data_IF_788744258144
#
_entry.id   IF_788744258144
#
_cell.length_a   1.000
_cell.length_b   1.000
_cell.length_c   1.000
_cell.angle_alpha   90.00
_cell.angle_beta   90.00
_cell.angle_gamma   90.00
#
_symmetry.space_group_name_H-M   'P 1'
#
loop_
_entity.id
_entity.type
_entity.pdbx_description
1 polymer ?
#
# COMPACT_ATOMS: atom_id res chain seq x y z
N UNK A 1 -4.13 -15.32 -68.23
CA UNK A 1 -5.53 -14.57 -68.07
C UNK A 1 -5.02 -15.20 -66.34
N UNK A 2 -4.87 -16.14 -65.21
CA UNK A 2 -4.67 -16.23 -64.33
C UNK A 2 -3.77 -15.74 -63.43
N UNK A 3 -2.57 -15.88 -64.22
CA UNK A 3 -1.29 -15.28 -63.45
C UNK A 3 -1.14 -14.18 -63.62
N UNK A 4 -1.95 -13.56 -64.43
CA UNK A 4 -1.88 -11.44 -64.01
C UNK A 4 -3.13 -11.10 -62.94
N UNK A 5 -4.11 -11.82 -62.75
CA UNK A 5 -4.41 -11.63 -60.97
C UNK A 5 -4.00 -12.01 -60.31
N UNK A 6 -3.31 -12.78 -60.25
CA UNK A 6 -2.36 -12.83 -58.70
C UNK A 6 -1.53 -11.77 -58.63
N UNK A 7 -0.59 -11.44 -59.37
CA UNK A 7 0.23 -10.32 -59.64
C UNK A 7 -0.52 -8.71 -59.18
N UNK A 8 -1.69 -8.82 -59.84
CA UNK A 8 -2.79 -7.65 -59.40
C UNK A 8 -2.88 -7.51 -58.01
N UNK A 9 -3.60 -8.45 -57.52
CA UNK A 9 -4.23 -8.65 -56.19
C UNK A 9 -2.88 -8.68 -55.20
N UNK A 10 -1.87 -9.39 -55.18
CA UNK A 10 -0.54 -9.05 -54.68
C UNK A 10 0.07 -7.29 -54.28
N UNK A 11 -0.06 -6.63 -55.82
CA UNK A 11 0.35 -5.48 -55.80
C UNK A 11 -0.62 -4.65 -54.51
N UNK A 12 -1.73 -4.56 -54.80
CA UNK A 12 -3.14 -4.29 -54.29
C UNK A 12 -2.88 -4.30 -52.64
N UNK A 13 -2.27 -5.65 -52.07
CA UNK A 13 -2.20 -5.66 -51.03
C UNK A 13 -1.37 -5.36 -50.37
N UNK A 14 -0.20 -5.55 -51.18
CA UNK A 14 1.19 -4.42 -50.67
C UNK A 14 0.94 -3.00 -51.09
N UNK A 15 0.38 -2.11 -51.50
CA UNK A 15 0.08 -1.00 -51.46
C UNK A 15 -0.80 -0.39 -50.17
N UNK A 16 -1.92 -1.51 -49.88
CA UNK A 16 -2.53 -1.45 -49.00
C UNK A 16 -1.76 -1.20 -47.51
N UNK A 17 -1.32 -2.17 -47.24
CA UNK A 17 -0.57 -2.29 -46.31
C UNK A 17 0.70 -1.47 -46.24
N UNK A 18 1.25 -0.62 -47.25
CA UNK A 18 2.24 0.43 -47.58
C UNK A 18 1.42 1.82 -46.64
N UNK A 19 0.22 1.89 -47.62
CA UNK A 19 -0.36 3.00 -46.42
C UNK A 19 -0.89 2.96 -45.37
N UNK A 20 -1.48 1.95 -45.01
CA UNK A 20 -1.77 2.24 -43.68
C UNK A 20 0.06 2.15 -42.73
N UNK A 21 1.18 1.53 -42.70
CA UNK A 21 2.01 1.43 -42.16
C UNK A 21 2.65 3.13 -42.29
N UNK A 22 2.30 3.99 -43.36
CA UNK A 22 2.62 5.39 -43.42
C UNK A 22 1.70 6.63 -42.74
N UNK A 23 0.26 5.57 -42.50
CA UNK A 23 -0.37 6.50 -41.74
C UNK A 23 -0.58 6.19 -40.62
N UNK A 24 0.20 5.44 -39.64
CA UNK A 24 0.51 4.77 -38.76
C UNK A 24 1.84 5.38 -38.18
N UNK A 25 2.67 5.93 -39.15
CA UNK A 25 4.06 6.89 -38.99
C UNK A 25 3.33 8.19 -38.77
N UNK A 26 2.37 8.63 -40.05
CA UNK A 26 2.01 9.79 -39.80
C UNK A 26 1.18 10.60 -38.27
N UNK A 27 0.75 9.47 -38.45
CA UNK A 27 0.13 9.69 -36.53
C UNK A 27 0.69 9.66 -35.30
N UNK A 28 2.13 9.36 -35.71
CA UNK A 28 3.33 9.02 -34.83
C UNK A 28 4.10 10.48 -34.75
N UNK A 29 3.79 11.30 -35.85
CA UNK A 29 4.31 12.51 -35.99
C UNK A 29 3.87 13.91 -35.90
N UNK A 30 2.94 13.73 -35.54
CA UNK A 30 2.02 14.97 -34.88
C UNK A 30 2.76 15.41 -33.23
N UNK A 31 4.33 15.19 -32.65
CA UNK A 31 4.78 15.98 -31.40
C UNK A 31 5.65 17.64 -32.44
N UNK A 32 4.41 18.59 -32.23
CA UNK A 32 4.54 19.74 -32.47
C UNK A 32 5.28 20.30 -31.16
N UNK A 33 6.54 20.55 -31.20
CA UNK A 33 7.48 20.94 -30.47
C UNK A 33 7.01 22.53 -29.64
N UNK A 34 6.58 21.99 -28.34
CA UNK A 34 6.66 23.03 -27.40
C UNK A 34 7.57 22.28 -26.45
N UNK A 35 8.73 23.17 -26.40
CA UNK A 35 9.95 23.26 -25.11
C UNK A 35 9.00 24.08 -24.68
N UNK A 36 8.87 23.09 -23.25
CA UNK A 36 7.98 23.57 -21.36
C UNK A 36 9.38 22.89 -21.11
N UNK A 37 10.44 23.95 -21.11
CA UNK A 37 11.38 24.12 -20.06
C UNK A 37 10.92 23.31 -18.24
N UNK A 38 10.40 22.17 -18.15
CA UNK A 38 10.25 22.00 -16.76
C UNK A 38 11.68 22.27 -15.96
N UNK A 39 12.12 23.34 -15.46
CA UNK A 39 12.41 23.79 -14.79
C UNK A 39 12.58 22.14 -13.37
N UNK A 40 13.40 21.58 -13.30
CA UNK A 40 13.32 20.81 -12.07
C UNK A 40 13.21 21.46 -10.95
N UNK A 41 12.15 22.12 -10.28
CA UNK A 41 11.78 22.52 -9.29
C UNK A 41 12.13 21.19 -7.85
N UNK A 42 14.04 20.93 -7.69
CA UNK A 42 13.95 20.74 -6.22
C UNK A 42 12.73 20.60 -5.57
N UNK A 43 12.11 19.62 -4.79
CA UNK A 43 10.97 20.18 -3.58
C UNK A 43 11.37 21.17 -2.99
N UNK A 44 10.23 22.25 -2.77
CA UNK A 44 10.50 23.58 -2.55
C UNK A 44 10.63 22.97 -1.03
N UNK A 45 11.25 23.69 -0.06
CA UNK A 45 11.00 23.55 1.23
C UNK A 45 9.72 24.36 1.52
N UNK A 46 8.64 23.32 1.27
CA UNK A 46 7.28 23.87 2.02
C UNK A 46 7.38 23.94 3.59
N UNK A 47 8.43 25.25 3.36
CA UNK A 47 8.34 25.91 5.08
C UNK A 47 6.87 26.76 4.87
N UNK A 48 5.49 25.33 5.19
CA UNK A 48 4.19 25.79 6.06
C UNK A 48 4.28 25.42 7.58
N UNK A 49 5.19 25.72 8.30
CA UNK A 49 4.65 25.96 9.48
C UNK A 49 2.99 26.70 10.01
N UNK A 50 2.38 25.31 9.76
CA UNK A 50 1.00 25.51 10.43
C UNK A 50 1.25 23.85 10.82
N UNK A 51 2.58 23.80 11.73
CA UNK A 51 2.80 22.60 12.53
C UNK A 51 1.08 22.92 13.50
N UNK A 52 0.45 22.30 13.23
CA UNK A 52 -0.63 21.69 13.82
C UNK A 52 0.14 20.82 15.09
N UNK A 53 0.17 21.46 16.67
CA UNK A 53 0.93 21.28 17.97
C UNK A 53 0.03 19.77 17.84
N UNK A 54 0.00 18.51 16.97
CA UNK A 54 -0.53 17.40 17.12
C UNK A 54 0.31 16.76 18.01
N UNK A 55 -0.24 16.88 19.76
CA UNK A 55 0.25 15.95 21.32
C UNK A 55 0.15 14.54 20.67
N UNK A 56 1.21 13.97 21.24
CA UNK A 56 1.17 12.45 20.77
C UNK A 56 0.21 11.94 21.37
N UNK A 57 -0.39 11.16 20.12
CA UNK A 57 -2.02 10.65 20.17
C UNK A 57 -1.18 9.14 21.05
N UNK A 58 -2.16 8.92 22.12
CA UNK A 58 -1.69 7.48 22.75
C UNK A 58 -2.18 6.38 21.43
N UNK A 59 -3.12 6.14 20.62
CA UNK A 59 -3.54 5.45 19.53
C UNK A 59 -4.13 6.35 18.49
N UNK A 60 -3.44 5.90 17.02
CA UNK A 60 -4.26 6.25 16.00
C UNK A 60 -4.40 5.33 14.73
N UNK A 61 -5.99 5.69 13.97
CA UNK A 61 -6.26 4.69 13.19
C UNK A 61 -6.02 5.27 11.71
N UNK A 62 -5.02 4.70 10.84
CA UNK A 62 -4.89 5.64 9.40
C UNK A 62 -5.60 4.84 8.90
N UNK A 63 -6.34 5.71 8.19
CA UNK A 63 -7.01 4.57 6.81
C UNK A 63 -6.86 5.41 5.41
N UNK A 64 -6.27 4.56 4.25
CA UNK A 64 -5.77 4.79 2.83
C UNK A 64 -7.00 5.09 2.37
N UNK A 65 -7.93 6.13 1.95
CA UNK A 65 -9.34 6.28 1.45
C UNK A 65 -8.98 6.97 -0.09
N UNK A 66 -9.37 6.40 -0.93
CA UNK A 66 -9.57 6.58 -2.79
C UNK A 66 -11.15 6.85 -3.20
N UNK A 67 -11.77 5.53 -3.74
CA UNK A 67 -12.97 5.95 -3.79
C UNK A 67 -13.64 4.79 -3.46
N UNK A 68 -13.80 4.34 -2.47
CA UNK A 68 -14.55 3.60 -1.78
C UNK A 68 -16.15 4.07 -1.53
N UNK A 69 -16.79 3.14 -1.47
CA UNK A 69 -18.25 3.99 -0.77
C UNK A 69 -18.26 4.53 0.98
N UNK A 70 -18.70 5.98 0.86
CA UNK A 70 -18.62 6.87 2.00
C UNK A 70 -18.90 5.94 3.24
N UNK A 71 -20.53 5.52 3.06
CA UNK A 71 -20.92 4.97 4.20
C UNK A 71 -20.45 3.39 4.80
N UNK A 72 -19.79 2.92 3.63
CA UNK A 72 -19.02 1.71 4.47
C UNK A 72 -18.35 2.14 5.12
N UNK A 73 -17.54 3.01 4.57
CA UNK A 73 -15.86 3.41 5.28
C UNK A 73 -16.34 4.32 6.84
N UNK A 74 -17.68 5.49 6.56
CA UNK A 74 -18.17 5.77 8.29
C UNK A 74 -18.38 4.55 8.95
N UNK A 75 -19.16 3.38 8.61
CA UNK A 75 -19.30 2.13 9.35
C UNK A 75 -18.15 2.26 9.48
N UNK A 76 -17.04 1.66 9.36
CA UNK A 76 -16.37 0.80 9.66
C UNK A 76 -15.25 1.57 10.62
N UNK A 77 -15.44 2.79 10.80
CA UNK A 77 -14.89 4.13 11.60
C UNK A 77 -15.55 4.43 12.91
N UNK A 78 -17.18 3.72 13.06
CA UNK A 78 -18.22 3.67 14.07
C UNK A 78 -17.93 2.22 14.28
N UNK A 79 -17.48 1.40 14.02
CA UNK A 79 -17.39 0.30 14.37
C UNK A 79 -15.77 0.23 15.29
N UNK A 80 -14.76 0.31 14.72
CA UNK A 80 -13.35 0.65 15.51
C UNK A 80 -13.33 1.35 16.90
N UNK A 81 -14.49 2.29 16.44
CA UNK A 81 -14.28 3.62 17.89
C UNK A 81 -15.31 2.92 18.97
N UNK A 82 -16.26 2.17 18.75
CA UNK A 82 -17.01 0.77 19.57
C UNK A 82 -16.41 -0.16 20.16
N UNK A 83 -14.96 -0.74 19.54
CA UNK A 83 -14.18 -1.51 20.18
C UNK A 83 -13.79 -0.99 21.55
N UNK A 84 -14.08 -1.48 22.80
CA UNK A 84 -13.63 -1.53 24.11
C UNK A 84 -12.15 -1.25 24.21
N UNK A 85 -11.53 -2.25 24.07
CA UNK A 85 -9.88 -2.11 24.09
C UNK A 85 -9.40 -0.79 22.92
N UNK A 86 -9.97 -0.26 22.30
CA UNK A 86 -9.59 0.81 21.45
C UNK A 86 -10.56 2.31 22.37
N UNK A 87 -11.56 2.33 22.16
CA UNK A 87 -11.88 3.48 23.31
C UNK A 87 -11.59 3.85 24.27
N UNK A 88 -11.09 3.05 25.22
CA UNK A 88 -10.13 3.59 26.68
C UNK A 88 -8.92 4.71 26.16
N UNK A 89 -8.07 4.28 25.35
CA UNK A 89 -7.44 5.63 24.22
C UNK A 89 -7.85 6.45 23.56
N UNK A 90 -8.96 6.89 23.09
CA UNK A 90 -9.95 7.79 22.12
C UNK A 90 -8.95 7.96 21.32
N UNK A 91 -8.93 6.29 20.30
CA UNK A 91 -7.93 6.43 19.25
C UNK A 91 -8.24 8.20 18.12
N UNK A 92 -7.76 8.71 17.45
CA UNK A 92 -7.30 9.43 16.46
C UNK A 92 -7.99 8.89 15.50
N UNK A 93 -8.65 9.13 14.15
CA UNK A 93 -8.97 8.71 13.09
C UNK A 93 -8.55 9.50 11.89
N UNK A 94 -7.49 8.80 11.47
CA UNK A 94 -6.20 9.65 10.78
C UNK A 94 -6.85 9.21 8.66
N UNK A 95 -7.61 10.07 8.30
CA UNK A 95 -8.08 9.47 6.46
C UNK A 95 -6.66 9.95 5.74
N UNK A 96 -6.19 9.79 5.12
CA UNK A 96 -5.57 10.00 3.98
C UNK A 96 -6.10 9.77 2.38
N UNK A 97 -6.84 11.00 2.08
CA UNK A 97 -7.52 11.08 0.93
C UNK A 97 -6.88 11.02 -0.60
N UNK A 98 -6.58 10.05 -1.22
CA UNK A 98 -6.30 9.91 -2.51
C UNK A 98 -7.02 10.28 -3.93
N UNK A 99 -8.20 10.79 -3.61
CA UNK A 99 -9.06 11.05 -4.78
C UNK A 99 -9.44 12.76 -4.45
N UNK A 100 -8.82 13.54 -5.49
CA UNK A 100 -8.37 14.91 -5.79
C UNK A 100 -9.98 15.43 -6.00
N UNK A 101 -11.20 14.27 -6.71
CA UNK A 101 -12.13 15.44 -6.60
C UNK A 101 -13.17 15.49 -5.80
N UNK A 102 -12.83 14.85 -4.26
CA UNK A 102 -13.78 15.12 -2.97
C UNK A 102 -12.84 16.17 -2.13
N UNK A 103 -13.79 16.85 -1.76
CA UNK A 103 -13.59 17.75 -1.07
C UNK A 103 -13.22 17.21 1.01
N UNK A 104 -11.93 17.82 1.39
CA UNK A 104 -11.73 17.14 2.48
C UNK A 104 -12.33 17.47 3.48
N UNK A 105 -13.07 18.13 3.70
CA UNK A 105 -13.76 19.30 4.50
C UNK A 105 -15.61 18.42 4.67
N UNK A 106 -15.73 17.69 3.76
CA UNK A 106 -17.10 17.36 3.39
C UNK A 106 -17.09 15.38 4.10
N UNK A 107 -15.61 15.19 3.12
CA UNK A 107 -15.49 14.10 3.47
C UNK A 107 -15.05 13.63 5.19
N UNK A 108 -14.64 14.75 5.89
CA UNK A 108 -14.20 14.91 7.10
C UNK A 108 -15.41 14.75 8.48
N UNK A 109 -16.95 15.58 7.68
CA UNK A 109 -17.80 15.01 8.21
C UNK A 109 -18.45 14.06 8.39
N UNK A 110 -18.36 13.26 6.64
CA UNK A 110 -18.87 12.32 6.76
C UNK A 110 -18.33 11.15 7.23
N UNK A 111 -17.10 10.98 7.26
CA UNK A 111 -16.34 9.84 7.83
C UNK A 111 -16.20 10.33 9.32
N UNK A 112 -16.77 11.21 10.03
CA UNK A 112 -16.59 11.62 11.37
C UNK A 112 -14.81 11.22 11.57
N UNK A 113 -13.99 11.94 10.51
CA UNK A 113 -12.83 11.51 10.80
C UNK A 113 -11.69 12.65 11.35
N UNK A 114 -11.14 12.81 12.30
CA UNK A 114 -10.31 13.42 13.30
C UNK A 114 -9.32 14.43 12.47
N UNK A 115 -8.72 13.85 11.21
CA UNK A 115 -7.93 14.63 10.03
C UNK A 115 -7.92 13.59 8.89
N UNK A 116 -8.17 14.63 8.31
CA UNK A 116 -8.13 14.33 6.37
C UNK A 116 -7.26 15.30 5.93
N UNK A 117 -6.35 14.23 5.44
CA UNK A 117 -5.00 14.84 4.63
C UNK A 117 -5.54 14.41 2.92
N UNK A 118 -4.94 14.88 2.20
CA UNK A 118 -4.92 15.12 0.51
C UNK A 118 -3.50 14.12 0.25
N UNK A 119 -3.14 13.38 -0.73
CA UNK A 119 -2.27 12.64 -1.04
C UNK A 119 -2.42 12.35 -2.76
N UNK A 120 -1.78 12.35 -3.39
CA UNK A 120 -0.98 12.23 -4.74
C UNK A 120 -2.08 10.71 -4.73
N UNK A 121 -2.38 9.70 -5.45
CA UNK A 121 -2.98 8.98 -6.03
C UNK A 121 -1.32 7.53 -6.46
N UNK A 122 -1.13 7.74 -5.63
CA UNK A 122 0.73 6.83 -6.06
C UNK A 122 0.80 5.93 -4.92
N UNK A 123 1.15 4.50 -5.09
CA UNK A 123 2.05 3.80 -4.74
C UNK A 123 0.63 2.95 -3.79
N UNK A 124 -0.13 3.18 -3.90
CA UNK A 124 -1.86 2.67 -3.27
C UNK A 124 -1.17 2.67 -1.82
N UNK A 125 -2.17 1.86 -1.19
CA UNK A 125 -1.80 1.57 0.85
C UNK A 125 -0.57 2.15 0.88
N UNK A 126 0.46 1.23 0.15
CA UNK A 126 1.98 1.16 1.17
C UNK A 126 2.20 2.61 1.27
N UNK A 127 2.20 3.36 0.13
CA UNK A 127 2.56 4.86 -0.15
C UNK A 127 2.05 5.79 1.44
N UNK A 128 0.72 5.37 1.47
CA UNK A 128 -0.06 6.18 2.82
C UNK A 128 0.67 5.97 4.07
N UNK A 129 1.08 4.53 4.07
CA UNK A 129 1.79 4.19 5.91
C UNK A 129 2.70 4.33 5.48
N UNK A 130 3.52 4.81 4.43
CA UNK A 130 4.90 4.98 4.47
C UNK A 130 4.91 6.42 4.66
N UNK A 131 4.08 7.65 4.01
CA UNK A 131 4.06 8.62 4.48
C UNK A 131 3.33 9.35 5.89
N UNK A 132 2.47 8.15 6.26
CA UNK A 132 2.38 8.66 7.84
C UNK A 132 3.25 8.15 8.79
N UNK A 133 4.08 7.66 8.28
CA UNK A 133 5.25 6.92 9.22
C UNK A 133 6.36 7.92 9.19
N UNK A 134 6.66 8.54 8.11
CA UNK A 134 7.93 9.50 7.63
C UNK A 134 7.52 10.73 8.47
N UNK A 135 6.10 11.08 8.01
CA UNK A 135 5.88 12.27 8.48
C UNK A 135 5.75 12.85 9.85
N UNK A 136 5.45 11.80 10.53
CA UNK A 136 5.38 11.45 12.22
C UNK A 136 6.36 10.50 12.98
N UNK A 137 7.44 10.28 12.30
CA UNK A 137 8.01 8.90 12.99
C UNK A 137 8.42 9.05 14.44
N UNK A 138 8.94 10.50 14.57
CA UNK A 138 9.61 11.11 16.55
C UNK A 138 8.40 11.07 17.07
N UNK A 139 7.10 11.31 16.52
CA UNK A 139 6.05 11.43 17.23
C UNK A 139 4.81 10.64 17.00
N UNK A 140 4.87 9.69 16.52
CA UNK A 140 3.96 8.68 16.55
C UNK A 140 3.55 8.04 17.48
N UNK A 141 2.14 7.73 17.43
CA UNK A 141 1.24 7.11 18.13
C UNK A 141 1.82 5.92 19.29
N UNK A 142 1.58 5.72 19.89
CA UNK A 142 1.88 4.27 21.10
C UNK A 142 1.99 3.09 20.39
N UNK A 143 0.43 3.03 19.24
CA UNK A 143 -0.22 1.99 18.68
C UNK A 143 -0.97 2.81 17.28
N UNK A 144 -0.42 1.98 16.48
CA UNK A 144 -1.25 2.72 15.03
C UNK A 144 -1.96 1.34 14.63
N UNK A 145 -3.23 1.08 13.89
CA UNK A 145 -4.04 0.53 12.78
C UNK A 145 -3.68 1.49 11.47
N UNK A 146 -3.15 0.45 10.82
CA UNK A 146 -2.74 0.36 9.24
C UNK A 146 -3.95 -0.18 8.64
N UNK A 147 -5.06 0.77 7.82
CA UNK A 147 -6.08 0.01 7.13
C UNK A 147 -6.62 0.38 5.92
N UNK A 148 -6.72 -0.24 4.76
CA UNK A 148 -7.50 0.23 3.86
C UNK A 148 -8.52 0.66 4.16
N UNK A 149 -9.58 1.35 3.13
CA UNK A 149 -10.78 2.16 3.20
C UNK A 149 -12.32 0.86 2.72
N UNK A 150 -11.13 -0.13 2.11
CA UNK A 150 -12.26 -1.18 1.61
C UNK A 150 -11.83 -2.49 2.07
N UNK A 151 -11.93 -2.29 3.38
CA UNK A 151 -11.66 -3.31 4.73
C UNK A 151 -12.03 -4.73 4.51
N UNK A 152 -11.22 -5.56 4.88
CA UNK A 152 -11.70 -6.93 4.59
C UNK A 152 -11.96 -7.42 6.30
N UNK A 153 -13.60 -7.61 6.45
CA UNK A 153 -13.57 -8.05 7.90
C UNK A 153 -15.07 -7.09 8.31
N UNK A 154 -15.99 -6.38 7.53
CA UNK A 154 -16.84 -5.75 7.92
C UNK A 154 -17.83 -6.87 7.36
N UNK A 155 -18.92 -7.07 8.13
CA UNK A 155 -20.43 -7.91 7.74
C UNK A 155 -21.48 -7.11 8.10
N UNK A 156 -22.81 -7.77 7.80
CA UNK A 156 -23.57 -7.09 7.94
C UNK A 156 -24.04 -6.84 9.10
N UNK A 157 -23.40 -7.55 10.04
CA UNK A 157 -23.81 -7.33 11.87
C UNK A 157 -22.43 -6.58 12.51
N UNK A 158 -21.50 -5.95 11.68
CA UNK A 158 -20.30 -5.60 11.89
C UNK A 158 -19.26 -5.86 11.96
N UNK A 159 -18.30 -5.57 12.47
CA UNK A 159 -16.75 -6.31 12.49
C UNK A 159 -17.16 -7.98 12.66
N UNK A 160 -16.20 -8.82 11.79
CA UNK A 160 -16.07 -9.79 11.54
C UNK A 160 -15.34 -10.44 13.37
N UNK A 161 -16.28 -11.76 13.77
CA UNK A 161 -15.57 -12.60 14.84
C UNK A 161 -14.16 -12.51 15.10
N UNK A 162 -13.17 -12.85 14.22
CA UNK A 162 -11.94 -13.06 14.22
C UNK A 162 -11.02 -11.17 14.27
N UNK A 163 -11.43 -10.58 13.93
CA UNK A 163 -11.22 -8.94 13.95
C UNK A 163 -11.30 -8.59 15.16
N UNK A 164 -12.84 -8.55 15.92
CA UNK A 164 -13.09 -8.09 16.83
C UNK A 164 -12.56 -9.00 17.83
N UNK A 165 -11.89 -10.73 18.15
CA UNK A 165 -11.48 -11.14 18.66
C UNK A 165 -9.80 -10.94 18.54
N UNK A 166 -8.89 -10.49 17.55
CA UNK A 166 -7.77 -10.07 17.79
C UNK A 166 -7.58 -8.46 19.03
N UNK A 167 -9.00 -7.39 18.41
CA UNK A 167 -8.85 -6.12 19.12
C UNK A 167 -9.17 -6.35 20.45
N UNK A 168 -10.09 -7.09 20.97
CA UNK A 168 -10.93 -7.06 22.33
C UNK A 168 -10.20 -8.25 22.88
N UNK A 169 -9.89 -9.23 22.80
CA UNK A 169 -9.71 -10.24 23.07
C UNK A 169 -7.54 -10.36 23.27
N UNK A 170 -6.55 -9.87 22.40
CA UNK A 170 -4.94 -10.65 21.67
C UNK A 170 -5.11 -9.19 22.16
N UNK A 171 -5.42 -7.84 21.54
CA UNK A 171 -4.66 -6.72 22.30
C UNK A 171 -4.26 -6.40 23.37
N UNK A 172 -3.09 -6.13 23.49
CA UNK A 172 -2.86 -5.04 24.90
C UNK A 172 -1.19 -4.77 24.60
N UNK A 173 -0.63 -3.03 25.39
CA UNK A 173 -0.05 -2.60 25.30
C UNK A 173 1.60 -2.98 24.77
N UNK A 174 1.52 -4.47 25.37
CA UNK A 174 2.65 -5.23 24.56
C UNK A 174 2.73 -5.64 23.25
N UNK A 175 1.43 -5.95 22.56
CA UNK A 175 1.65 -6.05 21.02
C UNK A 175 2.33 -4.77 20.48
N UNK A 176 3.48 -5.57 19.75
CA UNK A 176 4.31 -4.86 18.91
C UNK A 176 3.91 -5.07 17.56
N UNK A 177 3.39 -6.11 16.80
CA UNK A 177 2.63 -6.39 15.46
C UNK A 177 1.07 -7.04 15.60
N UNK A 178 0.47 -7.08 15.01
CA UNK A 178 -0.74 -7.96 15.34
C UNK A 178 -1.45 -7.67 13.36
N UNK A 179 -1.20 -8.79 12.82
CA UNK A 179 -2.56 -8.73 11.51
C UNK A 179 -3.82 -8.64 11.38
N UNK A 180 -4.51 -7.44 11.06
CA UNK A 180 -5.54 -7.51 11.21
C UNK A 180 -6.33 -8.07 9.69
N UNK A 181 -6.23 -9.36 9.53
CA UNK A 181 -6.67 -9.69 8.10
C UNK A 181 -7.34 -11.08 8.81
N UNK A 182 -8.15 -11.82 8.06
CA UNK A 182 -8.58 -13.51 7.93
C UNK A 182 -7.10 -14.11 8.06
N UNK A 183 -7.17 -15.45 8.95
CA UNK A 183 -6.37 -16.45 9.27
C UNK A 183 -5.85 -16.88 7.26
N UNK A 184 -7.25 -17.01 6.46
CA UNK A 184 -6.38 -17.48 5.27
C UNK A 184 -6.00 -16.37 4.26
N UNK A 185 -5.60 -14.79 4.67
CA UNK A 185 -4.85 -14.00 4.38
C UNK A 185 -3.16 -14.29 4.74
N UNK A 186 -3.27 -14.84 6.10
CA UNK A 186 -1.65 -14.85 6.36
C UNK A 186 -1.41 -16.68 5.93
N UNK A 187 0.17 -16.57 5.45
CA UNK A 187 0.45 -17.30 4.64
C UNK A 187 2.09 -17.27 4.82
N UNK A 188 3.11 -18.09 3.79
CA UNK A 188 4.57 -18.44 4.38
C UNK A 188 4.42 -18.36 3.20
N UNK A 189 5.46 -17.16 2.24
CA UNK A 189 6.36 -17.16 1.30
C UNK A 189 7.99 -17.95 1.54
N UNK A 190 8.25 -18.64 0.56
CA UNK A 190 10.30 -18.50 0.24
C UNK A 190 10.78 -17.22 -0.47
N UNK A 191 10.67 -16.35 0.55
CA UNK A 191 11.15 -14.81 -0.50
C UNK A 191 10.60 -14.58 -1.53
N UNK A 192 9.64 -14.51 -1.53
CA UNK A 192 8.85 -14.25 -2.69
C UNK A 192 8.30 -14.88 -3.51
N UNK A 193 8.65 -15.99 -3.67
CA UNK A 193 8.07 -17.21 -3.86
C UNK A 193 6.80 -18.03 -3.21
N UNK A 194 5.81 -18.16 -3.76
CA UNK A 194 4.65 -18.45 -3.61
C UNK A 194 3.51 -18.88 -4.53
N UNK A 195 2.23 -20.10 -4.34
CA UNK A 195 1.60 -20.38 -5.37
C UNK A 195 0.88 -19.76 -5.51
N UNK A 196 0.63 -18.45 -5.36
CA UNK A 196 -0.62 -17.44 -5.97
C UNK A 196 0.74 -16.30 -6.54
N UNK A 197 1.81 -16.78 -6.56
CA UNK A 197 2.75 -15.66 -7.20
C UNK A 197 3.67 -15.32 -6.97
N UNK A 198 4.18 -15.05 -8.02
CA UNK A 198 6.29 -14.32 -7.30
C UNK A 198 6.36 -13.16 -6.83
N UNK A 199 7.05 -12.50 -6.32
CA UNK A 199 7.17 -11.18 -5.74
C UNK A 199 9.23 -11.01 -5.62
N UNK A 200 9.73 -11.13 -6.62
CA UNK A 200 11.20 -11.39 -6.32
C UNK A 200 11.62 -9.81 -5.42
N UNK A 201 11.73 -9.10 -5.60
CA UNK A 201 11.78 -7.75 -4.96
C UNK A 201 11.82 -8.27 -3.27
N UNK A 202 10.83 -9.07 -3.21
CA UNK A 202 11.28 -9.46 -1.50
C UNK A 202 12.30 -10.11 -1.09
N UNK A 203 12.92 -10.75 -1.87
CA UNK A 203 14.48 -10.68 -1.66
C UNK A 203 15.09 -9.93 -1.18
N UNK A 204 15.43 -8.56 -2.04
CA UNK A 204 16.00 -7.91 -1.77
C UNK A 204 15.58 -6.54 -0.69
N UNK A 205 14.50 -6.85 -0.34
CA UNK A 205 13.40 -6.48 0.64
C UNK A 205 14.04 -7.07 2.04
N UNK A 206 13.82 -8.36 2.14
CA UNK A 206 14.45 -9.28 2.81
C UNK A 206 15.99 -8.50 3.18
N UNK A 207 16.95 -8.84 2.60
CA UNK A 207 18.24 -8.41 2.39
C UNK A 207 18.40 -7.25 3.10
N UNK A 208 17.94 -6.15 2.72
CA UNK A 208 17.76 -4.53 3.64
C UNK A 208 17.33 -4.74 4.67
N UNK A 209 16.53 -5.29 5.20
CA UNK A 209 15.57 -5.58 6.53
C UNK A 209 15.87 -5.96 7.47
N UNK A 210 16.83 -7.87 7.09
CA UNK A 210 17.27 -8.32 7.77
C UNK A 210 18.85 -8.83 8.09
N UNK A 211 19.49 -8.23 6.88
CA UNK A 211 20.77 -7.67 6.92
C UNK A 211 21.23 -8.95 6.75
N UNK A 212 20.37 -9.92 6.01
CA UNK A 212 21.18 -11.80 5.98
C UNK A 212 20.33 -11.92 4.88
N UNK A 213 20.89 -13.50 4.34
CA UNK A 213 19.83 -13.71 3.02
C UNK A 213 18.61 -14.43 3.81
N UNK A 214 17.80 -14.50 2.83
CA UNK A 214 16.53 -15.37 2.99
C UNK A 214 16.61 -17.00 3.47
N UNK A 215 16.34 -17.18 4.44
CA UNK A 215 16.80 -18.43 5.47
C UNK A 215 15.50 -19.54 4.98
N UNK A 216 15.78 -20.73 5.23
CA UNK A 216 15.28 -21.85 4.20
C UNK A 216 13.60 -21.75 5.48
N UNK A 217 12.63 -22.43 4.48
CA UNK A 217 11.23 -22.35 5.36
C UNK A 217 10.78 -21.13 5.34
N UNK A 218 10.84 -19.99 4.44
CA UNK A 218 9.64 -18.59 4.11
C UNK A 218 9.67 -17.95 5.05
N UNK A 219 9.13 -17.05 4.99
CA UNK A 219 8.75 -16.08 5.90
C UNK A 219 6.80 -16.00 5.72
N UNK A 220 6.56 -15.67 7.40
CA UNK A 220 5.27 -15.21 7.27
C UNK A 220 4.41 -13.46 6.60
N UNK A 221 3.61 -13.80 5.88
CA UNK A 221 3.42 -12.45 5.18
C UNK A 221 1.64 -12.48 5.56
N UNK A 222 1.08 -11.08 5.52
CA UNK A 222 -0.03 -10.75 5.59
C UNK A 222 -0.42 -10.14 4.57
N UNK A 223 -1.91 -10.26 3.85
CA UNK A 223 -2.32 -9.70 2.37
C UNK A 223 -3.13 -8.58 3.35
N UNK A 224 -3.52 -7.99 2.04
CA UNK A 224 -4.70 -6.73 2.27
C UNK A 224 -3.99 -5.06 3.05
N UNK A 225 -2.87 -5.56 3.51
CA UNK A 225 -2.11 -4.14 4.55
C UNK A 225 -2.81 -4.11 5.39
N UNK A 226 -3.65 -4.49 6.21
CA UNK A 226 -4.29 -4.32 7.56
C UNK A 226 -3.64 -5.09 8.62
N UNK A 227 -2.89 -3.44 9.42
CA UNK A 227 -2.45 -4.27 10.62
C UNK A 227 -2.30 -3.36 11.82
N UNK A 228 -2.31 -3.96 13.10
CA UNK A 228 -1.67 -2.82 14.23
C UNK A 228 -0.13 -3.29 14.41
N UNK A 229 0.41 -2.16 14.64
CA UNK A 229 2.18 -1.96 14.93
C UNK A 229 2.28 -0.94 16.02
N UNK A 230 3.37 -1.56 16.97
CA UNK A 230 3.74 -0.74 17.83
C UNK A 230 4.52 0.83 17.57
N UNK A 231 5.18 1.95 18.34
CA UNK A 231 6.07 3.01 18.30
C UNK A 231 7.40 1.85 17.98
N UNK A 232 7.42 1.14 18.82
CA UNK A 232 8.85 0.40 19.11
C UNK A 232 9.19 -0.18 18.15
N UNK A 233 8.40 -1.01 17.58
CA UNK A 233 8.84 -1.69 16.31
C UNK A 233 9.00 -0.68 14.84
N UNK A 234 7.72 0.46 15.06
CA UNK A 234 8.26 1.44 13.88
C UNK A 234 9.59 2.10 13.94
N UNK A 235 9.67 2.53 15.10
CA UNK A 235 11.10 3.34 15.60
C UNK A 235 12.43 2.21 15.49
N UNK A 236 12.41 0.75 15.55
CA UNK A 236 13.10 0.04 15.47
C UNK A 236 13.96 -0.32 14.12
N UNK A 237 13.61 0.88 13.17
CA UNK A 237 14.07 0.40 12.10
C UNK A 237 14.34 2.05 11.45
N UNK A 238 15.70 2.44 10.98
CA UNK A 238 16.05 3.87 10.60
C UNK A 238 15.08 4.40 9.88
N UNK A 239 14.81 5.78 10.09
CA UNK A 239 13.98 6.96 8.90
C UNK A 239 13.98 6.57 7.54
N UNK A 240 15.41 6.14 7.01
CA UNK A 240 16.37 6.66 5.96
C UNK A 240 15.02 5.12 5.14
N UNK A 241 15.18 4.01 5.51
CA UNK A 241 14.28 3.08 5.14
C UNK A 241 13.11 2.60 4.74
N UNK A 242 12.23 3.87 5.73
CA UNK A 242 10.70 4.10 5.12
C UNK A 242 10.38 5.11 3.93
N UNK A 243 11.89 6.19 4.16
CA UNK A 243 11.87 7.03 2.71
C UNK A 243 12.14 6.05 1.58
N UNK A 244 13.38 5.45 1.37
CA UNK A 244 14.19 4.70 0.44
C UNK A 244 12.84 4.11 0.09
N UNK A 245 12.12 3.56 1.11
CA UNK A 245 10.68 2.64 0.51
C UNK A 245 9.73 3.54 0.04
N UNK A 246 9.20 4.57 0.87
CA UNK A 246 8.19 5.87 -0.25
C UNK A 246 8.93 6.08 -1.61
N UNK A 247 9.99 6.07 -1.68
CA UNK A 247 10.74 6.80 -3.20
C UNK A 247 10.17 5.74 -4.14
N UNK A 248 10.84 4.40 -3.85
CA UNK A 248 10.45 3.39 -4.52
C UNK A 248 9.35 3.13 -4.66
N UNK A 249 8.45 3.29 -4.11
CA UNK A 249 6.51 2.73 -4.47
C UNK A 249 6.12 3.93 -4.87
N UNK A 250 6.64 5.25 -4.84
CA UNK A 250 5.93 6.40 -5.31
C UNK A 250 6.10 6.46 -6.86
N UNK A 251 7.73 5.90 -7.24
CA UNK A 251 8.19 6.25 -8.40
C UNK A 251 7.46 6.25 -9.39
N UNK A 252 7.54 7.52 -10.37
CA UNK A 252 7.15 8.10 -11.97
C UNK A 252 7.45 6.65 -12.67
N UNK A 253 6.34 6.83 -14.00
CA UNK A 253 6.53 5.93 -15.02
C UNK A 253 7.25 5.59 -15.38
N UNK A 254 8.52 6.41 -15.37
CA UNK A 254 9.62 5.90 -16.42
C UNK A 254 10.60 5.44 -15.69
N UNK A 255 10.62 5.45 -14.27
CA UNK A 255 11.61 4.17 -13.29
C UNK A 255 11.31 3.05 -14.09
N UNK A 256 12.84 2.18 -13.62
CA UNK A 256 12.91 1.09 -14.45
C UNK A 256 11.90 -0.22 -13.16
N UNK A 257 11.33 0.47 -11.87
CA UNK A 257 10.85 -0.85 -11.14
C UNK A 257 10.09 -1.15 -11.87
N UNK A 258 8.93 -0.17 -12.83
CA UNK A 258 8.13 -0.35 -13.48
C UNK A 258 7.84 -1.44 -14.47
N UNK A 259 9.33 -1.64 -14.71
CA UNK A 259 9.71 -3.21 -16.22
C UNK A 259 10.07 -4.33 -15.38
N UNK A 260 10.04 -4.30 -13.85
CA UNK A 260 10.14 -5.57 -13.08
C UNK A 260 9.52 -6.61 -13.69
N UNK A 261 10.74 -7.91 -13.54
CA UNK A 261 9.57 -9.40 -14.44
C UNK A 261 8.16 -9.24 -14.41
N UNK A 262 7.61 -9.45 -13.12
CA UNK A 262 6.01 -9.29 -13.18
C UNK A 262 5.16 -8.26 -13.83
N UNK A 263 6.20 -7.42 -14.66
CA UNK A 263 5.17 -6.55 -15.45
C UNK A 263 4.59 -7.29 -16.88
N UNK A 264 5.05 -8.35 -17.37
CA UNK A 264 5.29 -8.95 -18.24
C UNK A 264 3.93 -10.06 -18.03
N UNK A 265 2.68 -9.85 -16.59
CA UNK A 265 2.13 -10.11 -16.92
C UNK A 265 1.08 -9.56 -15.48
N UNK A 266 1.10 -8.03 -15.33
CA UNK A 266 0.84 -7.32 -14.58
C UNK A 266 1.00 -5.95 -14.89
N UNK A 267 0.34 -4.89 -15.45
CA UNK A 267 0.38 -3.93 -15.75
C UNK A 267 0.72 -2.88 -14.00
N UNK A 268 2.31 -2.50 -14.52
CA UNK A 268 2.40 -1.45 -13.44
C UNK A 268 2.42 0.05 -13.66
N UNK A 269 1.80 0.82 -12.55
CA UNK A 269 1.59 2.06 -12.90
C UNK A 269 2.11 2.77 -11.71
N UNK A 270 2.05 4.17 -11.83
CA UNK A 270 2.49 4.87 -10.35
C UNK A 270 1.53 4.80 -9.04
N UNK A 271 0.24 4.78 -9.34
CA UNK A 271 -0.89 4.45 -8.55
C UNK A 271 -0.52 3.13 -8.31
N UNK A 272 -0.99 2.02 -9.02
CA UNK A 272 -0.53 0.87 -8.61
C UNK A 272 0.67 -0.29 -9.19
N UNK A 273 1.43 -0.14 -8.42
CA UNK A 273 2.96 -0.08 -8.74
C UNK A 273 3.01 -1.75 -8.41
N UNK A 274 3.78 -3.21 -9.07
CA UNK A 274 4.26 -4.31 -8.61
C UNK A 274 4.87 -3.88 -7.28
N UNK A 275 5.97 -3.29 -7.13
CA UNK A 275 6.21 -2.84 -5.97
C UNK A 275 5.89 -2.26 -4.98
N UNK A 276 4.01 -2.12 -4.80
CA UNK A 276 3.09 -1.71 -3.75
C UNK A 276 2.94 -2.92 -3.11
N UNK A 277 2.79 -3.97 -4.16
CA UNK A 277 2.37 -5.22 -3.68
C UNK A 277 3.34 -6.09 -3.05
N UNK A 278 4.71 -5.92 -3.19
CA UNK A 278 5.87 -6.12 -2.96
C UNK A 278 5.65 -5.82 -1.24
N UNK A 279 5.26 -4.22 -0.78
CA UNK A 279 5.36 -3.94 -0.05
C UNK A 279 3.98 -4.77 1.18
N UNK A 280 3.26 -4.56 0.48
CA UNK A 280 2.58 -5.14 1.12
C UNK A 280 2.48 -6.78 1.40
N UNK A 281 3.44 -7.34 1.14
CA UNK A 281 3.83 -8.50 1.73
C UNK A 281 5.04 -8.84 2.58
N UNK A 282 5.41 -7.46 2.90
CA UNK A 282 6.76 -6.90 3.17
C UNK A 282 6.61 -6.35 4.79
N UNK A 283 5.49 -6.08 5.41
CA UNK A 283 5.20 -5.68 6.61
C UNK A 283 5.16 -6.55 8.01
N UNK A 284 5.09 -7.88 7.80
CA UNK A 284 5.51 -8.76 8.83
C UNK A 284 7.22 -8.41 9.05
N UNK A 285 7.62 -8.60 7.67
CA UNK A 285 9.24 -8.84 8.10
C UNK A 285 9.97 -6.96 8.47
N UNK A 286 9.06 -6.05 7.72
CA UNK A 286 9.81 -4.76 8.59
C UNK A 286 9.34 -4.84 10.09
N UNK A 287 8.73 -5.29 10.20
CA UNK A 287 8.41 -5.07 12.00
C UNK A 287 8.57 -6.38 12.41
N UNK A 288 9.34 -7.33 12.24
CA UNK A 288 9.81 -8.32 12.63
C UNK A 288 8.87 -9.32 13.29
N UNK A 289 7.66 -10.10 12.92
CA UNK A 289 6.86 -10.36 12.42
C UNK A 289 6.53 -11.54 11.58
N UNK A 290 7.62 -12.39 11.16
CA UNK A 290 7.86 -13.15 10.18
C UNK A 290 7.55 -14.22 10.40
N UNK A 291 7.70 -14.53 11.27
CA UNK A 291 7.97 -16.28 11.45
C UNK A 291 6.86 -17.21 10.94
N UNK A 292 7.84 -18.42 10.37
CA UNK A 292 6.59 -18.88 9.34
C UNK A 292 5.72 -20.01 10.18
N UNK A 293 5.31 -19.62 11.15
CA UNK A 293 4.36 -20.15 12.42
C UNK A 293 3.15 -19.42 12.34
N UNK A 294 3.49 -18.37 12.13
CA UNK A 294 2.38 -17.01 12.48
C UNK A 294 1.06 -17.67 12.34
N UNK A 295 0.74 -18.29 11.05
CA UNK A 295 -0.67 -18.84 10.20
C UNK A 295 -1.09 -19.58 11.23
N UNK A 296 -0.67 -20.63 11.83
CA UNK A 296 -0.62 -21.43 12.85
C UNK A 296 -0.91 -21.27 14.23
N UNK A 297 -0.64 -19.77 14.36
CA UNK A 297 -0.39 -19.11 16.19
C UNK A 297 -1.86 -18.54 15.35
N UNK A 298 -2.01 -17.98 14.56
CA UNK A 298 -3.34 -17.32 14.66
C UNK A 298 -4.58 -18.09 14.68
N UNK A 299 -4.58 -19.40 14.40
CA UNK A 299 -5.55 -20.53 14.51
C UNK A 299 -5.95 -20.66 15.70
N UNK A 300 -4.63 -20.82 16.82
CA UNK A 300 -4.99 -20.74 18.27
C UNK A 300 -5.20 -19.44 18.91
N UNK A 301 -5.47 -18.20 18.56
CA UNK A 301 -5.89 -17.25 19.21
C UNK A 301 -4.44 -16.48 19.27
N UNK A 302 -3.20 -16.81 18.79
CA UNK A 302 -2.03 -16.22 19.14
C UNK A 302 -1.59 -15.11 18.22
N UNK A 303 -2.25 -14.51 17.58
CA UNK A 303 -2.08 -13.86 15.85
C UNK A 303 -1.88 -12.59 16.81
N UNK A 304 -0.39 -12.62 17.07
CA UNK A 304 0.77 -11.12 17.70
C UNK A 304 2.00 -11.61 17.47
N UNK A 305 2.79 -10.20 17.64
CA UNK A 305 4.05 -10.30 18.23
C UNK A 305 4.04 -9.42 18.80
N UNK A 306 4.87 -9.92 19.98
CA UNK A 306 5.06 -8.93 21.20
C UNK A 306 6.58 -7.89 21.01
N UNK A 307 6.36 -6.51 21.73
CA UNK A 307 7.78 -5.83 21.72
C UNK A 307 8.41 -7.09 22.96
N UNK A 308 9.56 -7.07 22.18
CA UNK A 308 10.74 -7.83 23.38
C UNK A 308 10.89 -6.68 24.94
N UNK A 309 11.20 -6.74 25.32
CA UNK A 309 11.01 -6.47 27.17
C UNK A 309 12.26 -5.18 26.59
#
# INVERSE_FOLDING_TARGET
>A
MKQYYLIITFLIVLTTSIIMYINKWRSGLNFTNKHAYFLYLKPKEINSHNDLIISQSQFDIVISYYSEDIDYVAQYIRYLRNVSNLKKFNPRIIVYNKNSKINNEVLKILLDADIIQLLPNLGREGATYLYHIIQNYHRIANHTIFSQAGVEGITNNGLANWYLDRLENQFNSSVGYMPLVNNHMITTYDCGLHRTGNFPRMVQMWAMLQHSLCPPGGQAVAFRGQFLVSRKRIQNRDLEIYKYMYDLITANSSHWLHRDLRSLFFKSTPDNPIFGHTVERTWTVLFKCSKPDLHDRCERRECACFDES
#
